data_IF_585115003369
#
_entry.id   IF_585115003369
#
_cell.length_a   1.000
_cell.length_b   1.000
_cell.length_c   1.000
_cell.angle_alpha   90.00
_cell.angle_beta   90.00
_cell.angle_gamma   90.00
#
_symmetry.space_group_name_H-M   'P 1'
#
loop_
_entity.id
_entity.type
_entity.pdbx_description
1 polymer ?
#
# COMPACT_ATOMS: atom_id res chain seq x y z
N UNK A 1 12.41 2.97 21.65
CA UNK A 1 11.62 3.65 20.67
C UNK A 1 10.84 3.04 20.40
N UNK A 2 9.38 3.20 20.04
CA UNK A 2 8.31 2.00 19.76
C UNK A 2 9.02 2.04 17.99
N UNK A 3 7.87 0.92 16.91
CA UNK A 3 9.02 0.97 15.86
C UNK A 3 7.81 1.93 15.26
N UNK A 4 8.12 2.79 14.46
CA UNK A 4 7.12 3.53 13.69
C UNK A 4 6.50 2.75 12.42
N UNK A 5 5.18 2.07 12.57
CA UNK A 5 4.50 1.35 11.70
C UNK A 5 3.46 2.47 10.73
N UNK A 6 3.86 2.95 9.39
CA UNK A 6 3.04 4.02 8.92
C UNK A 6 1.79 3.32 8.22
N UNK A 7 2.01 2.25 7.86
CA UNK A 7 0.53 0.91 7.72
C UNK A 7 0.33 -0.28 8.27
N UNK A 8 -0.77 -0.47 9.00
CA UNK A 8 -1.14 -1.51 9.41
C UNK A 8 -2.29 -2.19 9.23
N UNK A 9 -2.72 -3.14 8.54
CA UNK A 9 -3.44 -4.01 8.33
C UNK A 9 -4.15 -4.76 9.57
N UNK A 10 -5.34 -4.61 9.99
CA UNK A 10 -5.69 -4.94 11.29
C UNK A 10 -7.41 -5.36 11.18
N UNK A 11 -7.41 -6.46 11.12
CA UNK A 11 -9.07 -6.75 11.32
C UNK A 11 -9.84 -6.36 10.54
N UNK A 12 -9.19 -6.55 9.11
CA UNK A 12 -10.03 -5.82 7.64
C UNK A 12 -10.26 -4.44 7.56
N UNK A 13 -9.41 -3.45 8.32
CA UNK A 13 -9.53 -2.06 8.44
C UNK A 13 -7.94 -1.40 8.34
N UNK A 14 -7.49 -0.71 7.47
CA UNK A 14 -6.43 -0.28 7.05
C UNK A 14 -6.11 0.79 7.67
N UNK A 15 -4.89 1.16 9.19
CA UNK A 15 -4.32 2.04 9.42
C UNK A 15 -3.44 2.62 8.70
N UNK A 16 -3.19 3.67 8.79
CA UNK A 16 -2.64 4.68 8.15
C UNK A 16 -2.06 6.08 8.95
N UNK A 17 -0.68 6.13 8.98
CA UNK A 17 0.03 7.22 10.32
C UNK A 17 -0.34 8.31 8.85
N UNK A 18 -1.16 9.55 9.77
CA UNK A 18 -1.36 10.60 8.81
C UNK A 18 0.03 11.69 8.67
N UNK A 19 0.60 11.44 7.90
CA UNK A 19 2.09 12.11 8.05
C UNK A 19 1.75 13.87 7.44
N UNK A 20 0.75 14.28 7.25
CA UNK A 20 0.08 15.61 7.21
C UNK A 20 0.82 16.17 8.53
N UNK A 21 0.19 15.61 9.83
CA UNK A 21 -0.14 16.08 10.80
C UNK A 21 1.53 16.18 11.48
N UNK A 22 2.55 15.21 10.70
CA UNK A 22 3.80 15.12 11.38
C UNK A 22 4.59 16.46 11.81
N UNK A 23 5.41 16.65 12.37
CA UNK A 23 5.88 16.26 13.87
C UNK A 23 5.24 16.30 14.74
N UNK A 24 3.93 17.27 14.49
CA UNK A 24 3.51 17.60 15.81
C UNK A 24 2.61 16.75 16.51
N UNK A 25 1.96 15.90 15.87
CA UNK A 25 0.93 14.91 15.81
C UNK A 25 1.46 13.73 15.60
N UNK A 26 1.11 12.67 16.53
CA UNK A 26 1.23 11.09 15.73
C UNK A 26 -0.46 10.74 15.50
N UNK A 27 -0.94 10.55 14.47
CA UNK A 27 -2.55 10.30 14.23
C UNK A 27 -2.55 9.32 13.07
N UNK A 28 -3.29 8.32 14.00
CA UNK A 28 -3.60 7.10 12.60
C UNK A 28 -5.01 7.03 11.86
N UNK A 29 -5.49 7.45 11.22
CA UNK A 29 -6.36 7.41 10.30
C UNK A 29 -6.73 5.93 9.92
N UNK A 30 -8.05 5.59 10.35
CA UNK A 30 -8.63 4.42 9.93
C UNK A 30 -9.13 4.06 8.67
N UNK A 31 -8.60 3.79 6.77
CA UNK A 31 -10.14 2.72 6.09
C UNK A 31 -10.47 2.07 6.71
N UNK A 32 -11.75 2.18 6.70
CA UNK A 32 -12.77 1.11 6.02
C UNK A 32 -12.95 0.59 5.18
N UNK A 33 -13.17 1.24 3.84
CA UNK A 33 -13.19 1.07 2.81
C UNK A 33 -11.89 1.72 1.37
N UNK A 34 -11.95 1.28 0.43
CA UNK A 34 -11.50 1.24 -0.15
C UNK A 34 -11.35 2.66 -1.04
N UNK A 35 -12.21 3.60 -1.09
CA UNK A 35 -12.27 5.06 -1.21
C UNK A 35 -12.08 6.12 -0.02
N UNK A 36 -11.92 5.17 1.03
CA UNK A 36 -11.23 5.93 2.52
C UNK A 36 -9.59 5.50 2.07
N UNK A 37 -9.15 4.68 1.56
CA UNK A 37 -7.75 4.73 1.17
C UNK A 37 -7.47 5.56 -0.19
N UNK A 38 -7.92 5.44 -0.90
CA UNK A 38 -7.52 6.64 -2.26
C UNK A 38 -7.56 8.00 -1.70
N UNK A 39 -8.21 8.30 -0.65
CA UNK A 39 -8.81 9.73 0.26
C UNK A 39 -7.25 9.87 0.47
N UNK A 40 -6.85 9.07 1.22
CA UNK A 40 -5.42 9.17 2.01
C UNK A 40 -4.50 9.30 1.24
N UNK A 41 -4.23 8.98 -0.14
CA UNK A 41 -3.27 8.79 -0.87
C UNK A 41 -3.74 10.10 -1.43
N UNK A 42 -4.83 10.66 -2.09
CA UNK A 42 -5.10 12.06 -2.39
C UNK A 42 -4.81 13.34 -1.76
N UNK A 43 -4.75 13.03 -0.46
CA UNK A 43 -4.75 14.15 0.37
C UNK A 43 -3.43 14.04 1.26
N UNK A 44 -2.59 13.25 0.59
CA UNK A 44 -1.48 12.90 1.07
C UNK A 44 -1.21 12.81 2.82
N UNK A 45 -2.19 12.13 3.10
CA UNK A 45 -2.21 11.08 4.55
C UNK A 45 -0.57 10.11 4.43
N UNK A 46 -0.52 9.85 3.56
CA UNK A 46 0.39 8.89 3.03
C UNK A 46 1.42 9.27 2.19
N UNK A 47 2.09 9.31 2.22
CA UNK A 47 3.58 9.94 1.33
C UNK A 47 4.31 9.00 1.47
N UNK A 48 5.45 8.88 0.54
CA UNK A 48 6.78 8.04 -0.05
C UNK A 48 6.49 7.03 -0.88
N UNK A 49 6.96 6.69 -1.64
CA UNK A 49 6.46 5.82 -2.97
C UNK A 49 6.27 4.37 -3.05
N UNK A 50 7.02 3.71 -1.93
CA UNK A 50 6.29 2.65 -1.22
C UNK A 50 5.56 2.82 -0.57
N UNK A 51 5.35 3.35 0.50
CA UNK A 51 3.83 3.58 0.74
C UNK A 51 2.74 3.50 0.04
N UNK A 52 2.91 4.62 -0.59
CA UNK A 52 1.38 4.73 -1.30
C UNK A 52 1.56 3.23 -2.54
N UNK A 53 2.09 2.65 -2.95
CA UNK A 53 2.17 1.23 -3.56
C UNK A 53 2.11 0.05 -2.45
N UNK A 54 1.83 0.02 -1.39
CA UNK A 54 1.45 -0.60 -0.09
C UNK A 54 -0.12 -0.36 -0.29
N UNK A 55 -0.17 1.10 -0.14
CA UNK A 55 -1.94 1.35 0.44
C UNK A 55 -2.58 0.92 -0.68
N UNK A 56 -2.16 1.20 -2.41
CA UNK A 56 -2.92 0.78 -3.64
C UNK A 56 -3.25 -0.19 -3.22
N UNK A 57 -2.41 -1.42 -2.94
CA UNK A 57 -2.27 -2.92 -2.90
C UNK A 57 -3.98 -2.86 -2.00
N UNK A 58 -3.39 -2.38 -0.75
CA UNK A 58 -4.41 -2.53 -0.22
C UNK A 58 -5.97 -2.22 -0.25
N UNK A 59 -5.76 -1.06 -0.85
CA UNK A 59 -7.04 -0.54 -1.66
C UNK A 59 -7.45 -1.65 -2.47
N UNK A 60 -6.62 -2.44 -3.55
CA UNK A 60 -7.74 -3.12 -4.30
C UNK A 60 -8.49 -4.04 -3.68
N UNK A 61 -7.43 -4.67 -2.61
CA UNK A 61 -7.94 -5.77 -1.57
C UNK A 61 -9.34 -5.21 -0.97
N UNK A 62 -9.45 -4.35 -0.85
CA UNK A 62 -10.80 -3.59 -0.37
C UNK A 62 -11.50 -3.70 -0.84
N UNK A 63 -11.71 -2.84 -1.99
CA UNK A 63 -12.48 -3.34 -3.20
C UNK A 63 -13.17 -4.15 -3.82
N UNK A 64 -11.90 -5.30 -4.01
CA UNK A 64 -12.50 -6.77 -4.10
C UNK A 64 -13.32 -7.24 -2.93
N UNK A 65 -13.50 -6.98 -2.03
CA UNK A 65 -13.93 -7.40 -0.51
C UNK A 65 -15.50 -6.58 -0.60
N UNK A 66 -15.36 -5.42 -0.92
CA UNK A 66 -16.89 -4.72 -0.89
C UNK A 66 -17.56 -5.32 -2.13
N UNK A 67 -17.34 -5.97 -3.06
CA UNK A 67 -17.76 -6.17 -4.09
C UNK A 67 -18.55 -7.95 -3.96
N UNK A 68 -20.61 -7.55 -3.65
CA UNK A 68 -20.79 -8.49 -3.38
C UNK A 68 -21.40 -9.02 -4.97
N UNK A 69 -20.29 -9.42 -5.79
CA UNK A 69 -20.54 -10.08 -7.23
C UNK A 69 -20.57 -11.57 -7.35
N UNK A 70 -21.55 -12.81 -7.75
CA UNK A 70 -20.82 -14.00 -7.67
C UNK A 70 -20.20 -13.68 -9.14
N UNK A 71 -20.83 -13.71 -10.20
CA UNK A 71 -20.33 -13.90 -11.37
C UNK A 71 -19.13 -12.83 -11.42
N UNK A 72 -18.02 -14.10 -12.19
CA UNK A 72 -16.54 -13.61 -12.35
C UNK A 72 -16.53 -12.29 -13.25
N UNK A 73 -16.74 -12.20 -13.99
CA UNK A 73 -16.87 -11.30 -15.43
C UNK A 73 -17.13 -9.97 -14.81
N UNK A 74 -18.23 -9.79 -14.57
CA UNK A 74 -18.23 -8.70 -13.76
C UNK A 74 -18.20 -8.35 -12.36
N UNK A 75 -17.64 -9.28 -11.78
CA UNK A 75 -16.51 -8.89 -10.57
C UNK A 75 -15.37 -8.48 -11.06
N UNK A 76 -14.62 -8.70 -12.02
CA UNK A 76 -13.19 -8.96 -12.17
C UNK A 76 -13.55 -7.25 -13.34
N UNK A 77 -14.36 -6.51 -14.19
CA UNK A 77 -14.83 -5.37 -14.73
C UNK A 77 -15.08 -4.31 -13.93
N UNK A 78 -15.68 -4.66 -12.64
CA UNK A 78 -15.85 -3.40 -11.38
C UNK A 78 -15.07 -3.54 -10.69
N UNK A 79 -13.94 -4.42 -10.48
CA UNK A 79 -12.47 -4.56 -9.75
C UNK A 79 -11.78 -3.61 -10.40
N UNK A 80 -11.90 -3.40 -12.12
CA UNK A 80 -11.22 -2.97 -12.69
C UNK A 80 -10.96 -1.37 -12.55
N UNK A 81 -12.41 -0.89 -13.11
CA UNK A 81 -12.99 0.18 -12.65
C UNK A 81 -12.37 0.71 -11.28
N UNK A 82 -12.48 0.08 -9.96
CA UNK A 82 -11.93 0.17 -8.74
C UNK A 82 -10.53 0.61 -8.91
N UNK A 83 -9.50 -0.07 -9.81
CA UNK A 83 -8.37 -0.16 -10.64
C UNK A 83 -8.21 1.35 -11.06
N UNK A 84 -8.81 1.50 -11.98
CA UNK A 84 -8.49 3.28 -12.53
C UNK A 84 -8.88 4.08 -11.30
N UNK A 85 -9.96 4.05 -10.33
CA UNK A 85 -10.39 5.08 -9.36
C UNK A 85 -8.96 5.23 -8.28
N UNK A 86 -8.20 4.22 -9.01
CA UNK A 86 -7.03 4.14 -7.57
C UNK A 86 -6.10 4.86 -8.30
N UNK A 87 -5.76 4.28 -9.40
CA UNK A 87 -4.50 4.93 -10.21
C UNK A 87 -4.72 6.31 -10.30
N UNK A 88 -6.05 6.77 -10.66
CA UNK A 88 -6.31 8.42 -10.57
C UNK A 88 -5.78 9.09 -9.45
N UNK A 89 -5.57 8.47 -8.11
CA UNK A 89 -5.16 9.07 -7.07
C UNK A 89 -4.57 9.98 -7.36
N UNK A 90 -2.99 9.12 -7.79
CA UNK A 90 -1.90 10.37 -7.90
C UNK A 90 -0.83 9.39 -8.58
N UNK A 91 -1.54 10.12 -10.56
CA UNK A 91 -1.15 9.51 -11.95
C UNK A 91 0.69 9.29 -11.99
N UNK A 92 1.29 10.43 -11.14
CA UNK A 92 2.80 10.22 -11.70
C UNK A 92 3.44 9.51 -10.12
N UNK A 93 2.85 8.63 -9.65
CA UNK A 93 3.38 7.60 -8.03
C UNK A 93 3.50 6.29 -9.54
N UNK A 94 4.66 5.73 -9.51
CA UNK A 94 5.12 4.93 -10.18
C UNK A 94 4.82 3.69 -9.74
N UNK A 95 5.12 3.39 -7.94
CA UNK A 95 4.86 2.76 -7.13
C UNK A 95 3.27 1.81 -6.90
N UNK A 96 2.39 3.22 -7.30
CA UNK A 96 1.00 3.18 -7.11
C UNK A 96 0.41 2.44 -8.70
N UNK A 97 0.90 2.95 -9.45
CA UNK A 97 0.77 2.58 -10.76
C UNK A 97 0.77 0.36 -11.08
N UNK A 98 2.46 0.35 -10.37
CA UNK A 98 3.23 -1.01 -10.15
C UNK A 98 2.07 -2.16 -9.48
N UNK A 99 2.03 -1.42 -8.11
CA UNK A 99 0.73 -1.88 -7.02
C UNK A 99 -0.20 -2.33 -7.71
N UNK A 100 -1.13 -1.43 -8.14
CA UNK A 100 -2.83 -2.18 -8.87
C UNK A 100 -2.35 -2.81 -10.23
N UNK A 101 -1.59 -3.07 -10.98
CA UNK A 101 -1.51 -3.47 -12.20
C UNK A 101 -0.85 -5.25 -11.74
N UNK A 102 -0.17 -5.03 -10.73
CA UNK A 102 0.35 -6.29 -10.10
C UNK A 102 -0.94 -7.04 -9.42
N UNK A 103 -1.82 -6.54 -8.64
CA UNK A 103 -2.75 -6.81 -8.14
C UNK A 103 -3.99 -7.09 -9.13
N UNK A 104 -3.99 -6.93 -10.02
CA UNK A 104 -4.87 -6.88 -11.56
C UNK A 104 -4.81 -8.15 -12.35
N UNK A 105 -3.34 -8.31 -12.21
CA UNK A 105 -2.69 -9.43 -12.62
C UNK A 105 -2.84 -10.85 -11.83
N UNK A 106 -2.82 -10.77 -10.40
CA UNK A 106 -3.60 -12.11 -9.87
C UNK A 106 -4.84 -12.24 -9.86
N UNK A 107 -5.49 -11.19 -9.65
CA UNK A 107 -7.22 -11.50 -9.94
C UNK A 107 -7.39 -11.77 -11.16
N UNK A 108 -7.16 -11.62 -12.25
CA UNK A 108 -7.50 -12.13 -13.13
C UNK A 108 -7.25 -13.71 -13.41
N UNK A 109 -6.13 -13.97 -13.20
CA UNK A 109 -5.40 -15.51 -12.49
C UNK A 109 -6.47 -16.42 -12.10
N UNK A 110 -7.41 -15.66 -10.93
CA UNK A 110 -7.96 -17.11 -9.72
C UNK A 110 -9.26 -17.18 -10.70
N UNK A 111 -9.72 -18.10 -10.61
CA UNK A 111 -11.06 -19.34 -11.02
C UNK A 111 -12.78 -18.60 -10.77
N UNK A 112 -12.31 -18.05 -9.21
CA UNK A 112 -13.71 -17.17 -8.83
C UNK A 112 -13.42 -16.57 -8.16
N UNK A 113 -14.88 -15.23 -7.46
CA UNK A 113 -14.52 -14.55 -6.61
C UNK A 113 -13.84 -14.41 -5.37
N UNK A 114 -14.28 -15.67 -5.02
CA UNK A 114 -13.76 -15.98 -3.60
C UNK A 114 -12.29 -16.17 -3.20
N UNK A 115 -11.96 -17.08 -4.53
CA UNK A 115 -10.63 -17.25 -4.36
C UNK A 115 -9.73 -15.82 -5.04
N UNK A 116 -10.22 -14.95 -5.93
CA UNK A 116 -9.88 -13.15 -5.92
C UNK A 116 -9.60 -13.07 -4.75
N UNK A 117 -10.64 -12.64 -4.17
CA UNK A 117 -10.50 -12.09 -2.69
C UNK A 117 -9.56 -12.78 -1.73
N UNK A 118 -9.50 -13.63 -1.74
CA UNK A 118 -8.52 -14.24 -0.74
C UNK A 118 -7.13 -13.90 -1.31
N UNK A 119 -6.55 -14.43 -2.51
CA UNK A 119 -5.64 -14.03 -3.11
C UNK A 119 -5.17 -12.29 -3.10
N UNK A 120 -5.90 -11.52 -3.17
CA UNK A 120 -5.62 -9.89 -3.24
C UNK A 120 -5.33 -9.70 -2.08
N UNK A 121 -5.97 -10.20 -1.25
CA UNK A 121 -5.49 -9.98 0.48
C UNK A 121 -4.56 -10.37 0.92
N UNK A 122 -4.20 -11.74 0.67
CA UNK A 122 -2.83 -11.85 0.70
C UNK A 122 -1.40 -11.51 -0.13
N UNK A 123 -1.84 -11.12 -1.16
CA UNK A 123 -0.61 -10.78 -1.74
C UNK A 123 -0.65 -9.15 -1.93
N UNK A 124 -1.67 -8.28 -0.92
CA UNK A 124 -1.40 -6.94 -0.51
C UNK A 124 -0.71 -6.54 0.73
N UNK A 125 -0.56 -7.99 1.57
CA UNK A 125 0.03 -8.28 2.79
C UNK A 125 1.79 -8.42 2.39
N UNK A 126 1.63 -9.49 1.04
CA UNK A 126 2.76 -9.84 0.33
C UNK A 126 4.09 -8.73 -0.08
N UNK A 127 2.96 -7.76 -0.51
CA UNK A 127 3.81 -6.15 -0.81
C UNK A 127 4.22 -5.79 -0.17
N UNK A 128 3.34 -5.28 1.53
CA UNK A 128 3.91 -4.73 2.35
C UNK A 128 5.63 -5.38 2.91
N UNK A 129 5.49 -6.96 3.30
CA UNK A 129 6.37 -7.86 3.82
C UNK A 129 7.66 -7.58 2.68
N UNK A 130 7.80 -7.73 1.38
CA UNK A 130 8.50 -7.53 0.43
C UNK A 130 8.86 -5.95 0.38
N UNK A 131 8.84 -5.12 0.39
CA UNK A 131 9.26 -3.95 0.43
C UNK A 131 10.30 -3.44 2.07
N UNK A 132 9.63 -3.91 3.08
CA UNK A 132 9.98 -4.38 4.06
C UNK A 132 11.47 -4.77 4.00
N UNK A 133 11.51 -6.05 3.46
CA UNK A 133 12.49 -6.96 3.43
C UNK A 133 13.41 -6.55 2.52
N UNK A 134 13.09 -5.58 1.50
CA UNK A 134 13.43 -5.18 0.38
C UNK A 134 14.79 -4.09 1.24
N UNK A 135 14.11 -2.94 1.97
CA UNK A 135 14.41 -1.87 2.65
C UNK A 135 15.69 -2.41 3.56
N UNK A 136 15.27 -3.25 4.58
CA UNK A 136 15.66 -3.94 5.28
C UNK A 136 17.32 -4.86 5.16
N UNK A 137 17.19 -5.39 3.69
CA UNK A 137 18.55 -5.80 2.79
C UNK A 137 19.42 -4.83 2.33
N UNK A 138 18.75 -3.62 1.85
CA UNK A 138 19.64 -2.50 1.48
C UNK A 138 20.30 -1.67 2.59
N UNK A 139 19.82 -1.70 3.76
CA UNK A 139 20.11 -0.76 4.62
C UNK A 139 21.71 -1.94 5.72
N UNK A 140 21.38 -3.49 5.70
CA UNK A 140 22.64 -4.05 5.75
C UNK A 140 23.16 -4.51 4.88
N UNK A 141 23.27 -3.92 3.60
CA UNK A 141 24.37 -4.32 2.69
C UNK A 141 25.03 -2.95 2.64
N UNK A 142 24.59 -1.78 3.19
CA UNK A 142 25.27 -0.37 3.07
C UNK A 142 25.71 0.01 4.34
N UNK A 143 25.55 -0.80 5.18
CA UNK A 143 26.15 -0.08 6.96
C UNK A 143 27.31 0.08 6.59
N UNK A 144 27.94 -0.63 6.37
CA UNK A 144 29.23 -1.11 6.28
C UNK A 144 30.16 -0.28 5.45
N UNK A 145 29.59 1.04 4.31
CA UNK A 145 30.32 1.88 3.80
C UNK A 145 30.19 3.18 5.06
N UNK A 146 29.41 3.40 5.46
CA UNK A 146 29.25 4.50 7.07
C UNK A 146 30.77 4.24 7.92
N UNK A 147 31.26 5.25 8.02
CA UNK A 147 32.49 5.20 8.57
C UNK A 147 31.56 5.53 9.92
N UNK A 148 32.03 5.59 11.00
CA UNK A 148 31.48 5.70 12.53
C UNK A 148 31.65 7.40 12.67
N UNK A 149 30.20 8.18 12.68
CA UNK A 149 30.16 9.28 13.20
C UNK A 149 29.89 10.06 11.87
N UNK A 150 30.00 9.14 11.12
CA UNK A 150 29.77 9.76 9.46
C UNK A 150 28.13 10.41 9.58
N UNK A 151 28.28 11.34 8.42
CA UNK A 151 27.06 11.97 8.06
C UNK A 151 26.19 11.38 6.42
N UNK A 152 24.82 11.05 6.73
CA UNK A 152 24.36 10.73 5.01
C UNK A 152 23.30 11.56 5.02
N UNK A 153 23.68 11.58 3.76
CA UNK A 153 22.76 12.95 3.21
C UNK A 153 21.40 12.12 2.59
N UNK A 154 20.19 11.91 2.44
CA UNK A 154 19.19 11.44 1.61
C UNK A 154 18.16 12.63 0.80
N UNK A 155 17.47 11.47 0.10
CA UNK A 155 16.46 12.48 -0.62
C UNK A 155 15.52 11.80 -0.29
N UNK A 156 14.32 12.52 -0.60
CA UNK A 156 12.46 12.13 0.14
C UNK A 156 12.66 11.50 1.17
N UNK A 157 11.64 10.47 1.67
CA UNK A 157 11.54 10.00 2.83
C UNK A 157 12.70 8.82 3.15
N UNK A 158 12.77 8.74 4.44
CA UNK A 158 13.65 7.59 4.48
C UNK A 158 13.63 7.03 5.92
N UNK A 159 13.58 5.96 6.03
CA UNK A 159 13.11 4.94 6.93
C UNK A 159 12.04 4.26 7.43
N UNK A 160 11.52 4.67 8.17
CA UNK A 160 9.89 4.06 8.28
C UNK A 160 9.16 5.12 7.76
N UNK A 161 9.06 6.18 6.86
CA UNK A 161 8.22 6.90 6.67
C UNK A 161 8.15 6.85 5.47
#
# INVERSE_FOLDING_TARGET
MSEIRPIEWANGTLKLLDQTRLPSEEVIVEAHGYLEAVNAIKTMQVRGAPAIGVTAAYAVAMAAKELDIADRDIFLQRLEEAGVAIKAARPTAGNLMWAVDRMMGFAKSEPDTNSIKKRLLAEAISIEQEDEAINRRMGSNGKDLIPDGGSVLTHCNAGAL
#
